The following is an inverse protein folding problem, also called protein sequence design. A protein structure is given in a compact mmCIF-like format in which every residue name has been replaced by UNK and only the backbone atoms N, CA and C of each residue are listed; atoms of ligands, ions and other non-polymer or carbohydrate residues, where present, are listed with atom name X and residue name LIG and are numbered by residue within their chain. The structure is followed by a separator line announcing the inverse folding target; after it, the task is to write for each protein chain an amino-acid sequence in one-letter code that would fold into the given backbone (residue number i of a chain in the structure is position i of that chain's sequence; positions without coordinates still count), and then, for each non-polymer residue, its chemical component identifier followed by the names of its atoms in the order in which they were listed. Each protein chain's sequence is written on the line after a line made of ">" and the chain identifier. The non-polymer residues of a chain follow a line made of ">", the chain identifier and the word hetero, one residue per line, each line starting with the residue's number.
data_IF_166042177271
#
_entry.id   IF_166042177271
#
_cell.length_a   1.000
_cell.length_b   1.000
_cell.length_c   1.000
_cell.angle_alpha   90.00
_cell.angle_beta   90.00
_cell.angle_gamma   90.00
#
_symmetry.space_group_name_H-M   'P 1'
#
loop_
_entity.id
_entity.type
_entity.pdbx_description
1 polymer ?
#
# COMPACT_ATOMS: atom_id res chain seq x y z
N UNK A 1 -15.21 -27.28 -21.76
CA UNK A 1 -15.38 -26.68 -20.15
C UNK A 1 -13.57 -26.35 -20.08
N UNK A 2 -14.06 -24.79 -20.41
CA UNK A 2 -12.83 -23.79 -19.95
C UNK A 2 -12.35 -23.04 -18.77
N UNK A 3 -11.51 -23.58 -18.23
CA UNK A 3 -11.06 -23.65 -16.84
C UNK A 3 -10.65 -22.28 -16.38
N UNK A 4 -11.95 -21.61 -15.69
CA UNK A 4 -11.99 -20.29 -15.20
C UNK A 4 -10.40 -20.06 -14.34
N UNK A 5 -9.18 -19.54 -15.25
CA UNK A 5 -8.48 -19.48 -14.07
C UNK A 5 -8.25 -18.28 -13.51
N UNK A 6 -8.36 -18.94 -11.84
CA UNK A 6 -9.14 -18.19 -11.16
C UNK A 6 -7.78 -16.81 -10.35
N UNK A 7 -8.13 -15.98 -11.01
CA UNK A 7 -7.14 -15.12 -11.31
C UNK A 7 -6.68 -14.90 -9.55
N UNK A 8 -5.13 -15.02 -8.83
CA UNK A 8 -5.01 -14.61 -7.74
C UNK A 8 -5.46 -13.11 -7.23
N UNK A 9 -6.63 -13.14 -6.17
CA UNK A 9 -7.02 -11.92 -5.69
C UNK A 9 -6.21 -11.64 -4.73
N UNK A 10 -5.87 -10.82 -4.61
CA UNK A 10 -5.06 -10.19 -3.40
C UNK A 10 -5.66 -9.53 -2.75
N UNK A 11 -5.96 -9.70 -1.55
CA UNK A 11 -7.63 -9.17 -0.77
C UNK A 11 -6.31 -8.41 0.14
N UNK A 12 -6.85 -6.20 0.13
CA UNK A 12 -6.15 -5.89 0.80
C UNK A 12 -7.33 -5.75 2.19
N UNK A 13 -6.67 -5.90 3.13
CA UNK A 13 -7.58 -6.17 4.32
C UNK A 13 -7.03 -4.44 4.46
N UNK A 14 -7.76 -3.51 3.72
CA UNK A 14 -8.02 -1.82 4.33
C UNK A 14 -8.97 -1.76 5.53
N UNK A 15 -9.53 -2.33 5.49
CA UNK A 15 -10.26 -2.14 6.65
C UNK A 15 -10.45 -2.48 8.29
N UNK A 16 -9.60 -3.60 8.53
CA UNK A 16 -8.87 -4.00 9.48
C UNK A 16 -7.48 -2.90 9.90
N UNK A 17 -6.52 -2.70 9.12
CA UNK A 17 -5.60 -1.86 9.04
C UNK A 17 -6.24 -0.64 9.56
N UNK A 18 -7.15 0.27 8.56
CA UNK A 18 -7.98 1.36 9.19
C UNK A 18 -8.48 1.27 10.26
N UNK A 19 -9.42 0.58 11.01
CA UNK A 19 -10.13 0.59 12.35
C UNK A 19 -8.71 0.36 13.09
N UNK A 20 -7.90 -0.28 13.16
CA UNK A 20 -6.81 -0.65 14.30
C UNK A 20 -6.02 1.08 14.17
N UNK A 21 -5.54 1.55 12.74
CA UNK A 21 -5.25 3.26 13.12
C UNK A 21 -6.17 4.22 13.38
N UNK A 22 -7.53 4.06 13.24
CA UNK A 22 -8.62 4.77 13.78
C UNK A 22 -8.47 4.76 15.58
N UNK A 23 -8.38 3.30 16.15
CA UNK A 23 -8.20 2.68 17.12
C UNK A 23 -7.25 3.98 17.83
N UNK A 24 -5.50 3.42 17.49
CA UNK A 24 -4.74 4.15 17.73
C UNK A 24 -4.49 5.82 18.07
N UNK A 25 -5.10 6.70 16.98
CA UNK A 25 -5.76 7.93 17.23
C UNK A 25 -6.52 8.47 18.42
N UNK A 26 -7.53 7.43 18.44
CA UNK A 26 -8.09 8.14 19.33
C UNK A 26 -7.90 7.39 20.61
N UNK A 27 -7.00 6.72 20.66
CA UNK A 27 -6.28 6.03 22.52
C UNK A 27 -5.23 7.10 22.74
N UNK A 28 -4.71 7.96 21.49
CA UNK A 28 -3.70 8.74 22.18
C UNK A 28 -4.54 10.49 22.03
N UNK A 29 -5.48 10.61 21.48
CA UNK A 29 -6.05 12.10 21.02
C UNK A 29 -6.31 12.55 22.91
N UNK A 30 -5.77 13.65 22.55
CA UNK A 30 -5.61 14.77 23.54
C UNK A 30 -7.35 15.85 23.50
N UNK A 31 -8.53 15.16 23.78
CA UNK A 31 -9.70 15.63 23.90
C UNK A 31 -9.79 16.83 24.32
N UNK A 32 -8.84 17.06 25.51
CA UNK A 32 -9.31 18.52 25.70
C UNK A 32 -8.76 19.36 24.48
N UNK A 33 -7.59 19.33 24.14
CA UNK A 33 -7.30 20.53 23.23
C UNK A 33 -7.99 20.09 21.84
N UNK A 34 -8.87 18.87 21.77
CA UNK A 34 -10.23 18.79 20.75
C UNK A 34 -11.19 19.75 20.93
N UNK A 35 -11.57 19.63 22.16
CA UNK A 35 -12.77 20.58 22.48
C UNK A 35 -12.49 21.70 22.66
N UNK A 36 -11.16 22.13 23.09
CA UNK A 36 -10.79 23.89 23.14
C UNK A 36 -10.90 24.23 21.58
N UNK A 37 -10.23 23.55 20.78
CA UNK A 37 -10.38 23.64 19.19
C UNK A 37 -11.54 24.00 18.93
N UNK A 38 -12.54 22.78 18.74
CA UNK A 38 -13.71 23.19 18.68
C UNK A 38 -14.53 24.38 18.89
N UNK A 39 -14.21 24.74 19.72
CA UNK A 39 -15.20 25.83 20.82
C UNK A 39 -14.66 27.21 20.26
N UNK A 40 -13.07 27.21 19.72
CA UNK A 40 -12.42 28.49 19.30
C UNK A 40 -12.96 28.38 17.82
N UNK A 41 -13.25 27.70 16.87
CA UNK A 41 -13.40 27.75 15.15
C UNK A 41 -14.65 28.40 15.30
N UNK A 42 -14.38 29.87 14.13
CA UNK A 42 -15.21 30.64 13.84
C UNK A 42 -16.69 29.74 13.11
N UNK A 43 -17.88 30.42 14.05
CA UNK A 43 -19.40 29.73 13.70
C UNK A 43 -19.29 30.17 11.86
N UNK A 44 -19.59 28.92 11.61
CA UNK A 44 -19.84 28.29 9.98
C UNK A 44 -21.44 28.23 10.43
N UNK A 45 -22.15 28.74 9.94
CA UNK A 45 -23.74 28.41 9.74
C UNK A 45 -25.01 29.59 11.25
N UNK A 46 -25.58 29.28 11.06
CA UNK A 46 -26.51 29.67 12.17
C UNK A 46 -27.09 29.55 13.18
N UNK A 47 -26.32 28.20 13.67
CA UNK A 47 -26.80 27.58 14.85
C UNK A 47 -25.70 26.68 15.49
N UNK A 48 -24.77 27.33 15.68
CA UNK A 48 -23.27 27.21 16.65
C UNK A 48 -23.02 27.59 17.36
N UNK A 49 -23.98 28.19 18.77
CA UNK A 49 -24.00 28.26 19.90
C UNK A 49 -24.18 27.54 20.60
N UNK A 50 -25.61 26.58 20.81
CA UNK A 50 -25.55 25.86 21.88
C UNK A 50 -24.68 24.83 21.88
N UNK A 51 -23.88 24.33 20.62
CA UNK A 51 -23.18 23.39 20.68
C UNK A 51 -21.74 23.56 21.09
N UNK A 52 -21.52 24.98 21.34
CA UNK A 52 -20.40 25.34 21.85
C UNK A 52 -20.26 25.49 23.51
N UNK A 53 -21.63 25.88 23.67
CA UNK A 53 -21.71 26.06 24.99
C UNK A 53 -21.72 24.75 25.76
N UNK A 54 -22.63 23.68 24.93
CA UNK A 54 -22.21 22.07 25.85
C UNK A 54 -21.25 21.45 25.60
N UNK A 55 -19.80 22.44 24.64
CA UNK A 55 -18.75 21.54 24.70
C UNK A 55 -17.76 22.26 25.77
N UNK A 56 -18.39 23.70 26.08
CA UNK A 56 -17.45 24.55 27.21
C UNK A 56 -18.44 23.30 28.83
N UNK A 57 -19.55 23.63 28.61
CA UNK A 57 -19.96 22.46 29.67
C UNK A 57 -19.00 21.33 30.06
N UNK A 58 -18.56 20.62 28.94
CA UNK A 58 -17.85 19.41 28.94
C UNK A 58 -16.49 19.87 29.66
N UNK A 59 -16.14 20.84 29.07
CA UNK A 59 -14.63 21.27 29.57
C UNK A 59 -14.77 21.58 31.21
N UNK A 60 -15.44 22.75 31.08
CA UNK A 60 -15.21 23.06 32.56
C UNK A 60 -15.89 21.62 33.72
N UNK A 61 -16.11 20.69 33.45
CA UNK A 61 -16.89 19.49 33.94
C UNK A 61 -15.56 18.64 33.88
N UNK A 62 -14.53 18.28 33.07
CA UNK A 62 -13.53 18.09 32.93
C UNK A 62 -12.13 18.84 34.02
N UNK A 63 -12.53 19.77 33.87
CA UNK A 63 -11.45 20.85 34.83
C UNK A 63 -12.32 20.86 36.32
N UNK A 64 -13.05 20.65 36.68
CA UNK A 64 -13.41 20.59 38.33
C UNK A 64 -13.59 18.95 38.86
N UNK A 65 -13.73 18.17 37.53
CA UNK A 65 -13.00 16.90 38.71
C UNK A 65 -11.47 16.82 39.16
N UNK A 66 -11.41 15.46 39.74
CA UNK A 66 -10.48 15.10 40.34
C UNK A 66 -9.68 14.16 38.96
N UNK A 67 -8.47 14.40 39.56
CA UNK A 67 -7.31 13.48 38.27
C UNK A 67 -7.86 12.15 38.00
N UNK A 68 -8.21 11.39 38.94
CA UNK A 68 -8.94 10.23 38.69
C UNK A 68 -9.72 9.81 38.27
N UNK A 69 -11.08 10.92 38.75
CA UNK A 69 -12.50 11.39 37.71
C UNK A 69 -12.19 11.27 36.17
N UNK A 70 -11.29 12.57 36.28
CA UNK A 70 -10.78 12.99 34.96
C UNK A 70 -10.82 11.73 33.89
N UNK A 71 -9.60 11.12 34.87
CA UNK A 71 -9.34 9.77 33.38
C UNK A 71 -10.25 8.66 33.22
N UNK A 72 -11.45 8.75 34.37
CA UNK A 72 -12.15 7.66 33.72
C UNK A 72 -13.39 8.32 33.00
N UNK A 73 -13.19 9.86 32.85
CA UNK A 73 -14.48 10.41 31.93
C UNK A 73 -13.86 10.44 30.92
N UNK A 74 -12.53 10.74 30.53
CA UNK A 74 -11.62 10.44 29.32
C UNK A 74 -11.90 9.12 28.93
N UNK A 75 -11.63 8.31 29.64
CA UNK A 75 -11.74 7.18 29.17
C UNK A 75 -13.15 6.68 28.23
N UNK A 76 -13.92 7.09 29.12
CA UNK A 76 -15.79 7.11 29.06
C UNK A 76 -15.48 7.25 27.34
N UNK A 77 -15.31 8.58 27.05
CA UNK A 77 -15.20 9.42 25.84
C UNK A 77 -14.28 8.83 24.84
N UNK A 78 -13.46 8.38 24.95
CA UNK A 78 -12.68 7.34 23.94
C UNK A 78 -13.23 6.48 23.56
N UNK A 79 -14.15 5.67 24.82
CA UNK A 79 -15.02 4.64 24.06
C UNK A 79 -15.79 4.74 23.34
N UNK A 80 -16.74 5.88 23.86
CA UNK A 80 -17.99 5.57 23.12
C UNK A 80 -17.77 6.71 22.12
N UNK A 81 -16.52 7.46 21.80
CA UNK A 81 -15.96 7.97 20.48
C UNK A 81 -15.36 6.63 19.59
N UNK A 82 -14.95 5.89 19.84
CA UNK A 82 -14.78 4.37 19.36
C UNK A 82 -15.79 4.00 19.03
N UNK A 83 -16.38 3.56 19.60
CA UNK A 83 -17.90 2.79 19.49
C UNK A 83 -18.64 3.03 18.06
N UNK A 84 -19.00 4.56 18.16
CA UNK A 84 -19.18 5.17 17.19
C UNK A 84 -18.67 5.11 15.73
N UNK A 85 -17.37 5.49 15.86
CA UNK A 85 -16.70 5.47 15.11
C UNK A 85 -16.63 4.02 14.07
N UNK A 86 -16.54 3.21 14.85
CA UNK A 86 -16.94 1.59 14.12
C UNK A 86 -18.04 1.18 13.62
N UNK A 87 -19.19 1.60 14.62
CA UNK A 87 -20.49 1.84 13.94
C UNK A 87 -20.55 2.38 12.29
N UNK A 88 -20.17 3.47 12.55
CA UNK A 88 -20.31 4.53 10.95
C UNK A 88 -19.12 3.92 9.84
N UNK A 89 -18.59 3.45 10.78
CA UNK A 89 -17.11 3.13 9.58
C UNK A 89 -17.51 1.84 9.35
N UNK A 90 -17.95 0.84 9.90
CA UNK A 90 -18.44 -0.21 9.44
C UNK A 90 -20.39 -0.20 8.63
N UNK A 91 -20.64 0.53 8.39
CA UNK A 91 -22.07 1.29 7.61
C UNK A 91 -21.60 1.58 6.65
N UNK A 92 -20.61 2.50 6.59
CA UNK A 92 -20.66 3.69 5.29
C UNK A 92 -19.64 3.65 4.87
N UNK A 93 -18.22 3.46 5.12
CA UNK A 93 -16.69 3.05 4.21
C UNK A 93 -17.18 2.13 3.41
N UNK A 94 -16.91 3.01 2.20
CA UNK A 94 -16.63 2.18 0.59
C UNK A 94 -15.48 2.32 0.69
N UNK A 95 -14.87 1.48 0.55
CA UNK A 95 -12.66 1.29 0.02
C UNK A 95 -13.12 0.31 -0.90
N UNK A 96 -13.79 0.21 -1.71
CA UNK A 96 -13.68 -0.33 -2.97
C UNK A 96 -13.04 0.04 -3.67
N UNK A 97 -13.52 1.45 -4.00
CA UNK A 97 -12.46 2.47 -4.98
C UNK A 97 -11.04 2.93 -4.61
N UNK A 98 -10.70 2.58 -3.45
CA UNK A 98 -9.17 3.06 -2.76
C UNK A 98 -8.60 1.51 -3.47
N UNK A 99 -9.03 0.74 -2.74
CA UNK A 99 -9.05 -0.88 -3.03
C UNK A 99 -8.44 -1.18 -4.56
N UNK A 100 -9.25 -0.68 -5.32
CA UNK A 100 -8.91 -0.57 -6.76
C UNK A 100 -8.15 -0.07 -7.56
N UNK A 101 -7.86 1.05 -7.15
CA UNK A 101 -7.09 2.11 -7.17
C UNK A 101 -5.80 1.64 -6.48
N UNK A 102 -5.52 1.14 -5.40
CA UNK A 102 -4.29 0.41 -5.10
C UNK A 102 -3.36 -0.68 -5.81
N UNK A 103 -4.94 -1.48 -6.28
CA UNK A 103 -4.22 -2.67 -6.90
C UNK A 103 -3.93 -2.28 -8.50
N UNK A 104 -4.86 -1.42 -8.86
CA UNK A 104 -4.21 -1.06 -10.13
C UNK A 104 -2.76 -0.64 -10.26
N UNK A 105 -2.54 0.46 -9.46
CA UNK A 105 -1.44 0.93 -9.52
C UNK A 105 -0.29 -0.15 -8.66
N UNK A 106 -0.40 -1.20 -8.08
CA UNK A 106 0.36 -1.96 -8.11
C UNK A 106 0.73 -3.04 -8.76
N UNK A 107 -0.25 -3.57 -9.69
CA UNK A 107 -0.30 -4.10 -10.84
C UNK A 107 0.79 -3.55 -12.32
N UNK A 108 0.14 -2.01 -12.06
CA UNK A 108 0.82 -1.19 -13.25
C UNK A 108 2.52 -1.31 -13.12
N UNK A 109 2.79 -1.25 -11.77
CA UNK A 109 4.38 -1.16 -11.19
C UNK A 109 4.92 -2.49 -11.65
N UNK A 110 4.05 -3.95 -10.81
CA UNK A 110 4.35 -5.43 -11.32
C UNK A 110 4.74 -5.39 -12.70
N UNK A 111 3.92 -5.08 -13.63
CA UNK A 111 4.10 -5.28 -14.91
C UNK A 111 5.23 -4.11 -15.64
N UNK A 112 6.14 -3.27 -14.88
CA UNK A 112 6.93 -2.55 -15.65
C UNK A 112 8.25 -3.12 -14.99
N UNK A 113 8.04 -3.76 -13.81
CA UNK A 113 9.22 -4.42 -13.59
C UNK A 113 9.58 -5.43 -14.02
N UNK A 114 8.31 -6.85 -14.45
CA UNK A 114 8.20 -7.89 -14.86
C UNK A 114 9.22 -7.53 -16.48
N UNK A 115 8.32 -6.36 -17.00
CA UNK A 115 8.98 -5.86 -18.32
C UNK A 115 10.70 -5.95 -18.17
N UNK A 116 11.13 -5.17 -17.51
CA UNK A 116 12.45 -4.73 -17.48
C UNK A 116 13.06 -6.16 -17.58
N UNK A 117 12.87 -6.97 -16.47
CA UNK A 117 13.50 -8.16 -15.69
C UNK A 117 13.49 -9.01 -17.28
N UNK A 118 12.05 -9.11 -17.93
CA UNK A 118 12.01 -9.70 -19.12
C UNK A 118 12.90 -9.39 -20.13
N UNK A 119 13.14 -8.12 -20.28
CA UNK A 119 13.95 -6.86 -21.48
C UNK A 119 15.44 -7.72 -21.33
N UNK A 120 15.82 -7.61 -19.91
CA UNK A 120 17.17 -8.03 -19.49
C UNK A 120 17.43 -9.57 -19.68
N UNK A 121 16.74 -10.38 -19.75
CA UNK A 121 17.05 -12.11 -19.71
C UNK A 121 16.65 -12.13 -20.58
N UNK A 122 16.22 -11.25 -21.83
CA UNK A 122 15.89 -11.11 -23.01
C UNK A 122 17.51 -11.02 -24.14
N UNK A 123 18.08 -9.84 -23.50
CA UNK A 123 19.38 -9.45 -24.03
C UNK A 123 20.48 -10.41 -23.84
N UNK A 124 20.23 -10.81 -22.34
CA UNK A 124 21.44 -12.21 -21.75
C UNK A 124 21.36 -13.50 -23.17
N UNK A 125 20.26 -13.62 -23.42
CA UNK A 125 19.63 -14.75 -24.30
C UNK A 125 20.08 -14.49 -25.68
N UNK A 126 20.06 -13.38 -26.43
CA UNK A 126 20.67 -12.97 -27.86
C UNK A 126 22.20 -13.05 -27.31
N UNK A 127 22.71 -12.24 -26.48
CA UNK A 127 23.95 -12.11 -25.82
C UNK A 127 24.31 -13.62 -26.25
N UNK A 128 24.84 -14.13 -25.30
CA UNK A 128 25.16 -15.72 -25.34
C UNK A 128 24.49 -16.70 -26.20
N UNK A 129 23.26 -16.22 -27.09
CA UNK A 129 23.25 -17.01 -27.97
C UNK A 129 23.96 -16.62 -29.73
N UNK A 130 23.95 -15.71 -29.95
CA UNK A 130 24.85 -14.98 -30.49
C UNK A 130 26.46 -15.58 -30.26
N UNK A 131 26.99 -15.14 -28.99
CA UNK A 131 28.16 -15.83 -28.92
C UNK A 131 28.77 -17.25 -28.56
N UNK A 132 27.70 -18.01 -28.84
CA UNK A 132 27.58 -19.68 -29.07
C UNK A 132 27.56 -19.78 -30.21
N UNK A 133 26.77 -19.20 -30.79
CA UNK A 133 26.80 -19.16 -32.52
C UNK A 133 27.99 -19.02 -32.62
N UNK A 134 28.96 -17.68 -32.96
CA UNK A 134 30.00 -17.48 -33.40
C UNK A 134 31.29 -18.54 -32.61
N UNK A 135 31.07 -18.85 -31.79
CA UNK A 135 32.04 -20.20 -30.91
C UNK A 135 32.15 -20.74 -32.06
N UNK A 136 31.05 -21.96 -32.40
CA UNK A 136 30.45 -22.58 -32.65
C UNK A 136 31.07 -23.09 -34.02
N UNK A 137 31.01 -21.65 -35.10
CA UNK A 137 31.46 -21.26 -36.41
C UNK A 137 32.74 -20.75 -36.60
N UNK A 138 33.05 -20.04 -35.65
CA UNK A 138 34.79 -20.40 -35.85
C UNK A 138 35.50 -21.41 -35.10
N UNK A 139 35.30 -22.70 -34.57
CA UNK A 139 35.77 -23.89 -34.46
C UNK A 139 35.62 -25.02 -36.17
N UNK A 140 34.18 -24.32 -36.62
CA UNK A 140 34.44 -25.01 -37.81
C UNK A 140 34.77 -24.63 -38.82
N UNK A 141 35.05 -23.43 -39.00
CA UNK A 141 36.28 -22.49 -39.98
C UNK A 141 37.79 -23.23 -39.52
N UNK A 142 37.87 -23.13 -38.27
CA UNK A 142 39.21 -23.78 -37.55
C UNK A 142 39.83 -25.46 -38.11
N UNK A 143 38.26 -26.24 -38.39
CA UNK A 143 38.39 -27.83 -38.27
C UNK A 143 38.27 -27.52 -40.16
N UNK A 144 38.01 -26.46 -40.93
CA UNK A 144 38.04 -26.94 -42.46
C UNK A 144 39.55 -26.34 -42.95
N UNK A 145 39.72 -25.07 -42.15
CA UNK A 145 42.03 -24.79 -42.32
C UNK A 145 42.74 -26.08 -42.34
N UNK A 146 42.27 -26.51 -40.87
CA UNK A 146 43.40 -27.84 -40.88
C UNK A 146 43.07 -29.42 -41.50
N UNK A 147 41.83 -29.18 -42.05
CA UNK A 147 41.65 -30.41 -43.30
C UNK A 147 42.22 -30.10 -44.44
N UNK A 148 42.33 -28.69 -44.77
CA UNK A 148 42.68 -28.24 -46.25
C UNK A 148 44.55 -27.83 -46.14
N UNK A 149 45.20 -27.47 -44.98
CA UNK A 149 46.20 -27.79 -44.99
C UNK A 149 46.71 -29.42 -45.03
N UNK A 150 46.48 -29.88 -44.14
CA UNK A 150 46.42 -31.59 -44.19
C UNK A 150 46.79 -31.96 -45.59
N UNK A 151 45.89 -31.69 -46.45
CA UNK A 151 45.60 -32.45 -47.88
C UNK A 151 46.55 -31.71 -49.01
N UNK A 152 46.76 -30.16 -48.96
CA UNK A 152 48.34 -29.41 -49.54
C UNK A 152 48.99 -29.71 -48.85
N UNK A 153 49.65 -30.23 -47.67
CA UNK A 153 50.87 -31.11 -47.23
C UNK A 153 50.89 -32.75 -48.09
N UNK A 154 50.12 -33.26 -47.98
CA UNK A 154 49.75 -34.83 -48.36
C UNK A 154 50.28 -34.85 -50.03
N UNK A 155 49.91 -33.52 -50.83
CA UNK A 155 49.78 -33.32 -51.78
C UNK A 155 51.52 -32.69 -52.65
N UNK A 156 52.08 -32.35 -51.78
CA UNK A 156 53.80 -31.69 -52.13
C UNK A 156 54.53 -32.59 -51.60
#
# INVERSE_FOLDING_TARGET
>A
MADEVEKPTVSLNLGGAFSEKVSEIVDNMDIKTVLKKMIDMPPEGEDNGETKEQLQGILEKIEAMSDEEREEFMAKIKQGLMQKLNFNLGQNIDLSGLETAIKEAIVQKLYMVGAIVAFIVFLLLVFFGYKLYKSIKDKEVKREEKKKAKQLKKKK
#
